data_IF_526935269239
#
_entry.id   IF_526935269239
#
_cell.length_a   1.000
_cell.length_b   1.000
_cell.length_c   1.000
_cell.angle_alpha   90.00
_cell.angle_beta   90.00
_cell.angle_gamma   90.00
#
_symmetry.space_group_name_H-M   'P 1'
#
loop_
_entity.id
_entity.type
_entity.pdbx_description
1 polymer ?
#
# COMPACT_ATOMS: atom_id res chain seq x y z
N UNK A 1 -3.06 23.05 -23.04
CA UNK A 1 -3.32 22.93 -21.35
C UNK A 1 -2.41 21.93 -20.46
N UNK A 2 -2.63 22.70 -19.66
CA UNK A 2 -1.67 21.93 -17.94
C UNK A 2 -2.91 20.72 -18.07
N UNK A 3 -1.92 19.61 -18.10
CA UNK A 3 -2.47 18.00 -17.37
C UNK A 3 -2.14 18.08 -16.27
N UNK A 4 -2.97 17.49 -15.53
CA UNK A 4 -3.05 17.62 -14.12
C UNK A 4 -2.99 15.83 -13.83
N UNK A 5 -1.73 15.27 -13.02
CA UNK A 5 -1.57 13.83 -12.88
C UNK A 5 -1.86 13.69 -11.43
N UNK A 6 -3.06 12.80 -10.60
CA UNK A 6 -2.98 12.03 -9.29
C UNK A 6 -2.06 11.24 -9.09
N UNK A 7 -1.26 11.23 -8.24
CA UNK A 7 0.02 10.55 -8.29
C UNK A 7 -0.51 10.14 -6.23
N UNK A 8 -0.69 8.83 -5.93
CA UNK A 8 -0.95 8.49 -4.87
C UNK A 8 0.07 7.74 -4.48
N UNK A 9 0.82 7.86 -3.11
CA UNK A 9 1.55 7.04 -2.48
C UNK A 9 1.24 6.16 -1.46
N UNK A 10 0.47 4.82 -1.02
CA UNK A 10 -0.05 4.36 -0.59
C UNK A 10 1.09 3.27 -0.06
N UNK A 11 1.75 3.36 1.74
CA UNK A 11 2.45 2.70 2.32
C UNK A 11 2.00 2.74 3.97
N UNK A 12 2.11 1.43 4.50
CA UNK A 12 1.74 1.50 5.88
C UNK A 12 3.12 0.48 6.05
N UNK A 13 3.73 0.59 7.21
CA UNK A 13 4.96 -0.55 8.12
C UNK A 13 4.26 -1.12 9.21
N UNK A 14 5.01 -2.30 9.06
CA UNK A 14 4.93 -2.98 10.58
C UNK A 14 5.38 -2.37 11.74
N UNK A 15 4.67 -2.46 12.41
CA UNK A 15 4.97 -1.84 13.89
C UNK A 15 5.86 -2.55 14.97
N UNK A 16 6.42 -2.49 15.72
CA UNK A 16 7.81 -3.63 16.49
C UNK A 16 6.77 -3.02 17.79
N UNK A 17 6.55 -4.53 18.26
CA UNK A 17 6.36 -4.57 19.77
C UNK A 17 7.27 -3.57 20.61
N UNK A 18 7.44 -3.65 21.53
CA UNK A 18 8.13 -3.25 22.99
C UNK A 18 9.32 -5.09 23.18
N UNK A 19 10.56 -4.35 22.51
CA UNK A 19 11.27 -5.59 22.00
C UNK A 19 12.90 -4.94 23.14
N UNK A 20 13.25 -6.10 24.10
CA UNK A 20 14.32 -5.99 24.69
C UNK A 20 15.58 -7.00 24.97
N UNK A 21 16.79 -6.83 25.26
CA UNK A 21 17.56 -7.22 25.54
C UNK A 21 17.48 -8.58 26.34
N UNK A 22 15.87 -8.95 26.96
CA UNK A 22 15.52 -9.46 27.46
C UNK A 22 14.70 -10.70 27.31
N UNK A 23 14.17 -10.39 25.79
CA UNK A 23 13.10 -11.04 25.24
C UNK A 23 13.91 -11.82 24.70
N UNK A 24 13.66 -13.30 24.47
CA UNK A 24 14.28 -14.40 23.81
C UNK A 24 13.74 -14.92 22.95
N UNK A 25 12.19 -14.77 22.10
CA UNK A 25 11.52 -14.84 21.17
C UNK A 25 11.89 -14.28 19.77
N UNK A 26 11.52 -14.86 19.05
CA UNK A 26 12.12 -13.43 17.67
C UNK A 26 10.92 -12.84 17.14
N UNK A 27 9.67 -12.99 17.86
CA UNK A 27 8.61 -12.30 17.78
C UNK A 27 8.85 -10.24 17.80
N UNK A 28 9.29 -9.80 16.83
CA UNK A 28 9.75 -8.65 16.61
C UNK A 28 8.61 -7.03 16.34
N UNK A 29 7.14 -7.91 16.17
CA UNK A 29 6.32 -7.14 15.49
C UNK A 29 4.75 -6.98 16.45
N UNK A 30 4.59 -6.09 16.44
CA UNK A 30 3.01 -5.90 17.49
C UNK A 30 1.74 -6.16 16.84
N UNK A 31 1.57 -7.38 16.72
CA UNK A 31 0.25 -8.12 15.77
C UNK A 31 -0.99 -7.14 15.84
N UNK A 32 -1.24 -6.89 17.29
CA UNK A 32 -2.40 -6.11 17.80
C UNK A 32 -2.25 -4.72 16.97
N UNK A 33 -1.39 -3.97 17.13
CA UNK A 33 -1.29 -2.46 16.43
C UNK A 33 -1.57 -2.84 15.05
N UNK A 34 -0.70 -3.67 14.72
CA UNK A 34 -0.94 -4.09 13.05
C UNK A 34 -1.97 -4.22 12.41
N UNK A 35 -2.77 -4.82 12.98
CA UNK A 35 -4.21 -5.44 12.64
C UNK A 35 -5.24 -3.88 12.89
N UNK A 36 -4.96 -3.84 14.29
CA UNK A 36 -5.66 -2.51 14.68
C UNK A 36 -5.94 -1.45 13.81
N UNK A 37 -4.31 -1.00 13.14
CA UNK A 37 -4.24 0.40 12.85
C UNK A 37 -4.64 0.03 11.20
N UNK A 38 -3.83 -1.74 10.52
CA UNK A 38 -4.25 -1.76 8.86
C UNK A 38 -5.87 -1.57 8.57
N UNK A 39 -6.87 -2.17 9.81
CA UNK A 39 -8.29 -1.99 9.14
C UNK A 39 -8.75 -0.67 9.27
N UNK A 40 -8.33 0.58 10.84
CA UNK A 40 -8.41 1.68 10.84
C UNK A 40 -8.13 2.91 9.48
N UNK A 41 -6.81 1.89 8.66
CA UNK A 41 -6.69 2.98 7.54
C UNK A 41 -7.86 2.76 6.67
N UNK A 42 -7.48 0.90 6.66
CA UNK A 42 -9.01 0.47 5.51
C UNK A 42 -10.10 1.17 5.42
N UNK A 43 -10.86 1.73 5.95
CA UNK A 43 -11.58 1.81 6.72
C UNK A 43 -12.07 3.77 6.55
N UNK A 44 -11.16 4.17 6.94
CA UNK A 44 -10.88 5.68 7.02
C UNK A 44 -10.73 6.15 5.41
N UNK A 45 -9.77 5.15 5.11
CA UNK A 45 -8.81 6.01 3.96
C UNK A 45 -8.97 5.56 2.50
N UNK A 46 -8.55 4.04 2.76
CA UNK A 46 -8.93 2.98 1.35
C UNK A 46 -10.30 2.58 0.65
N UNK A 47 -11.12 2.18 1.78
CA UNK A 47 -12.21 1.77 1.26
C UNK A 47 -12.95 3.19 0.75
N UNK A 48 -13.15 4.13 1.16
CA UNK A 48 -14.38 5.48 0.80
C UNK A 48 -13.29 5.85 -0.56
N UNK A 49 -11.89 6.55 -0.74
CA UNK A 49 -11.08 7.01 -1.69
C UNK A 49 -11.31 6.00 -2.75
N UNK A 50 -11.08 5.15 -2.89
CA UNK A 50 -10.97 3.85 -3.85
C UNK A 50 -12.91 3.83 -4.62
N UNK A 51 -13.80 3.53 -3.67
CA UNK A 51 -14.95 3.58 -4.32
C UNK A 51 -15.50 4.95 -4.58
N UNK A 52 -14.78 6.33 -4.36
CA UNK A 52 -14.98 7.82 -5.01
C UNK A 52 -14.54 7.23 -6.32
N UNK A 53 -12.82 6.98 -6.22
CA UNK A 53 -12.12 7.05 -7.29
C UNK A 53 -12.70 6.12 -8.81
N UNK A 54 -13.54 4.97 -8.20
CA UNK A 54 -14.13 4.22 -9.15
C UNK A 54 -15.22 4.76 -9.50
N UNK A 55 -16.03 5.44 -8.84
CA UNK A 55 -17.33 6.79 -9.21
C UNK A 55 -16.81 7.43 -10.44
N UNK A 56 -15.49 8.34 -10.27
CA UNK A 56 -15.63 9.25 -10.66
C UNK A 56 -14.96 9.11 -12.21
N UNK A 57 -14.24 7.46 -12.79
CA UNK A 57 -13.83 6.57 -13.37
C UNK A 57 -15.14 6.55 -14.39
N UNK A 58 -16.11 5.77 -13.65
CA UNK A 58 -17.17 5.66 -14.22
C UNK A 58 -18.12 6.81 -14.89
N UNK A 59 -18.60 7.62 -14.29
CA UNK A 59 -18.96 9.11 -14.36
C UNK A 59 -18.31 9.68 -15.40
N UNK A 60 -16.66 9.24 -15.93
CA UNK A 60 -16.34 10.06 -16.52
C UNK A 60 -15.78 9.52 -17.72
N UNK A 61 -16.46 8.45 -18.18
CA UNK A 61 -16.26 7.60 -18.79
C UNK A 61 -14.85 7.14 -19.57
N UNK A 62 -14.07 6.91 -18.13
CA UNK A 62 -12.51 6.43 -18.50
C UNK A 62 -11.51 7.38 -18.59
N UNK A 63 -12.11 9.07 -18.68
CA UNK A 63 -11.34 10.17 -19.30
C UNK A 63 -10.80 10.38 -17.70
N UNK A 64 -11.53 9.99 -16.94
CA UNK A 64 -10.15 10.41 -15.07
C UNK A 64 -9.90 9.09 -14.87
N UNK A 65 -8.27 9.75 -14.75
CA UNK A 65 -7.20 8.65 -14.66
C UNK A 65 -6.05 8.90 -13.41
N UNK A 66 -5.54 8.05 -12.87
CA UNK A 66 -4.83 8.35 -11.95
C UNK A 66 -3.58 7.02 -11.75
N UNK A 67 -2.54 7.35 -10.97
CA UNK A 67 -1.92 6.41 -10.65
C UNK A 67 -1.52 6.27 -9.10
N UNK A 68 -1.57 4.90 -8.74
CA UNK A 68 -1.04 4.24 -7.12
C UNK A 68 0.67 3.96 -7.40
N UNK A 69 1.20 4.16 -6.14
CA UNK A 69 2.15 3.66 -5.95
C UNK A 69 2.08 2.46 -4.38
N UNK A 70 2.45 1.53 -4.83
CA UNK A 70 2.04 0.96 -3.35
C UNK A 70 3.38 -0.03 -3.00
N UNK A 71 3.84 -0.28 -1.70
CA UNK A 71 4.20 -1.15 -1.42
C UNK A 71 4.33 -2.54 -0.96
N UNK A 72 5.46 -3.56 -1.05
CA UNK A 72 4.85 -4.80 -1.22
C UNK A 72 4.26 -4.78 0.21
N UNK A 73 5.07 -4.46 1.28
CA UNK A 73 4.71 -4.84 2.66
C UNK A 73 3.28 -4.19 3.44
N UNK A 74 2.38 -3.80 1.98
CA UNK A 74 0.96 -3.04 2.33
C UNK A 74 0.36 -4.17 1.87
N UNK A 75 0.73 -4.64 0.88
CA UNK A 75 -0.28 -5.90 0.11
C UNK A 75 -0.32 -6.72 0.65
N UNK A 76 0.72 -7.34 1.56
CA UNK A 76 0.95 -8.63 2.31
C UNK A 76 -0.51 -8.72 3.80
N UNK A 77 -0.12 -6.71 4.26
CA UNK A 77 -1.21 -6.51 5.69
C UNK A 77 -2.25 -6.09 5.15
N UNK A 78 -2.68 -6.07 3.54
CA UNK A 78 -4.11 -6.10 3.36
C UNK A 78 -4.63 -7.24 2.73
N UNK A 79 -3.90 -8.38 2.65
CA UNK A 79 -4.15 -9.73 2.11
C UNK A 79 -4.45 -10.18 3.56
N UNK A 80 -3.80 -9.85 4.36
CA UNK A 80 -4.26 -10.55 6.24
C UNK A 80 -5.50 -9.87 6.67
N UNK A 81 -5.38 -8.27 6.34
CA UNK A 81 -6.12 -7.39 7.63
C UNK A 81 -7.23 -7.20 7.11
N UNK A 82 -7.49 -6.69 5.62
CA UNK A 82 -8.61 -5.79 4.63
C UNK A 82 -8.51 -6.58 2.98
N UNK A 83 -8.54 -7.26 3.13
CA UNK A 83 -9.01 -7.99 1.86
C UNK A 83 -9.54 -7.59 0.80
N UNK A 84 -11.06 -6.89 1.18
CA UNK A 84 -12.01 -6.16 0.51
C UNK A 84 -11.06 -4.63 -0.06
N UNK A 85 -9.95 -4.14 0.60
CA UNK A 85 -9.38 -3.21 -0.09
C UNK A 85 -8.80 -3.68 -1.12
N UNK A 86 -7.98 -4.77 -1.11
CA UNK A 86 -7.16 -5.45 -2.02
C UNK A 86 -8.28 -5.61 -3.36
N UNK A 87 -9.56 -6.14 -3.74
CA UNK A 87 -10.40 -6.29 -4.18
C UNK A 87 -10.72 -4.86 -4.81
N UNK A 88 -11.00 -3.99 -3.76
CA UNK A 88 -10.73 -2.31 -5.23
C UNK A 88 -9.88 -2.31 -5.79
N UNK A 89 -8.69 -2.45 -5.07
CA UNK A 89 -7.58 -1.87 -6.16
C UNK A 89 -7.35 -2.92 -7.33
N UNK A 90 -7.76 -4.42 -7.13
CA UNK A 90 -7.58 -4.68 -8.60
C UNK A 90 -9.07 -4.53 -9.44
N UNK A 91 -10.49 -4.21 -8.87
CA UNK A 91 -11.50 -3.21 -9.57
C UNK A 91 -11.02 -2.48 -10.22
N UNK A 92 -10.54 -1.46 -9.62
CA UNK A 92 -9.59 -0.09 -10.35
C UNK A 92 -8.35 -0.48 -11.51
N UNK A 93 -7.55 -1.42 -10.69
CA UNK A 93 -6.86 -2.17 -12.19
C UNK A 93 -7.35 -2.47 -13.59
N UNK A 94 -8.66 -3.18 -13.02
CA UNK A 94 -9.79 -4.03 -13.99
C UNK A 94 -10.53 -2.57 -15.24
N UNK A 95 -10.50 -1.53 -14.93
CA UNK A 95 -10.91 -0.32 -15.55
C UNK A 95 -9.70 0.12 -16.56
N UNK A 96 -8.68 -0.22 -16.75
CA UNK A 96 -7.72 0.33 -17.51
C UNK A 96 -7.54 1.68 -17.22
N UNK A 97 -8.47 2.23 -16.46
CA UNK A 97 -7.59 4.09 -15.71
C UNK A 97 -6.91 4.24 -14.55
N UNK A 98 -6.23 3.18 -14.53
CA UNK A 98 -5.75 3.27 -13.13
C UNK A 98 -4.39 2.61 -12.86
N UNK A 99 -2.85 3.49 -12.85
CA UNK A 99 -1.97 2.83 -13.14
C UNK A 99 -1.28 2.53 -11.42
N UNK A 100 -0.53 1.33 -11.33
CA UNK A 100 0.12 0.73 -10.01
C UNK A 100 1.25 0.93 -10.51
N UNK A 101 1.77 1.26 -9.54
CA UNK A 101 3.94 1.38 -9.90
C UNK A 101 3.89 0.79 -8.23
N UNK A 102 5.23 0.24 -8.84
CA UNK A 102 6.06 -0.54 -7.65
C UNK A 102 6.81 0.59 -6.63
N UNK A 103 7.12 0.02 -5.44
CA UNK A 103 7.80 0.57 -4.58
C UNK A 103 9.04 -0.12 -3.72
N UNK A 104 9.93 0.44 -3.11
CA UNK A 104 11.01 -0.93 -2.96
C UNK A 104 9.57 -1.19 -1.69
N UNK A 105 10.22 -2.66 -1.52
CA UNK A 105 9.47 -3.80 -0.55
C UNK A 105 8.42 -2.90 0.80
N UNK A 106 9.99 -2.64 1.44
CA UNK A 106 9.48 -1.93 2.99
C UNK A 106 9.29 -0.59 2.75
N UNK A 107 9.46 -0.09 2.12
CA UNK A 107 9.57 1.68 2.09
C UNK A 107 11.01 2.11 2.04
N UNK A 108 11.94 1.09 2.17
CA UNK A 108 13.23 1.98 2.87
C UNK A 108 14.05 2.47 1.72
N UNK A 109 14.83 2.97 2.65
CA UNK A 109 16.01 4.08 1.95
C UNK A 109 17.33 3.16 1.48
N UNK A 110 17.16 1.87 0.79
CA UNK A 110 18.10 1.06 1.20
C UNK A 110 19.26 1.07 0.54
N UNK A 111 18.63 1.85 -0.99
CA UNK A 111 19.91 1.97 -1.97
C UNK A 111 20.95 3.44 -1.51
N UNK A 112 20.85 3.82 -0.32
CA UNK A 112 21.61 4.61 0.51
C UNK A 112 22.99 3.63 1.22
N UNK A 113 22.83 2.04 1.19
CA UNK A 113 23.22 1.90 2.63
C UNK A 113 23.64 0.03 1.99
N UNK A 114 23.13 -0.04 0.77
CA UNK A 114 23.09 -1.34 0.18
C UNK A 114 22.87 -1.81 -1.30
N UNK A 115 23.23 -1.45 -2.07
CA UNK A 115 22.88 -1.97 -3.22
C UNK A 115 22.11 -3.48 -3.65
N UNK A 116 22.60 -4.12 -2.96
CA UNK A 116 21.91 -5.46 -3.17
C UNK A 116 20.54 -5.33 -2.43
N UNK A 117 20.33 -5.22 -1.18
CA UNK A 117 19.21 -5.43 -0.25
C UNK A 117 18.04 -4.38 -1.47
N UNK A 118 18.63 -3.34 -2.21
CA UNK A 118 18.00 -2.35 -3.26
C UNK A 118 17.39 -2.66 -3.97
N UNK A 119 17.91 -3.95 -5.02
CA UNK A 119 17.92 -5.20 -5.88
C UNK A 119 17.22 -5.73 -5.36
N UNK A 120 16.78 -6.61 -3.95
CA UNK A 120 16.03 -7.59 -3.74
C UNK A 120 14.26 -6.54 -3.36
N UNK A 121 14.79 -5.58 -2.87
CA UNK A 121 13.34 -5.01 -2.60
C UNK A 121 12.55 -4.71 -3.79
N UNK A 122 12.96 -4.23 -5.01
CA UNK A 122 12.65 -3.72 -6.19
C UNK A 122 11.90 -5.03 -7.19
N UNK A 123 13.04 -6.20 -7.05
CA UNK A 123 12.81 -7.41 -7.90
C UNK A 123 11.37 -8.37 -7.44
N UNK A 124 11.37 -7.95 -6.14
CA UNK A 124 10.40 -8.83 -5.04
C UNK A 124 8.82 -8.37 -5.09
#
# INVERSE_FOLDING_TARGET
MASVCFYFQVHQPLRLRHYTIFDTDDNYFDDFKNVHICKKVASKCYMPSNLLLLDLIKRYKGRFKISYSITGILLEQLELYAPEVLTLFQELAATGCVEFLAETYYHSLSFLYSQEEFIEQIET
#
